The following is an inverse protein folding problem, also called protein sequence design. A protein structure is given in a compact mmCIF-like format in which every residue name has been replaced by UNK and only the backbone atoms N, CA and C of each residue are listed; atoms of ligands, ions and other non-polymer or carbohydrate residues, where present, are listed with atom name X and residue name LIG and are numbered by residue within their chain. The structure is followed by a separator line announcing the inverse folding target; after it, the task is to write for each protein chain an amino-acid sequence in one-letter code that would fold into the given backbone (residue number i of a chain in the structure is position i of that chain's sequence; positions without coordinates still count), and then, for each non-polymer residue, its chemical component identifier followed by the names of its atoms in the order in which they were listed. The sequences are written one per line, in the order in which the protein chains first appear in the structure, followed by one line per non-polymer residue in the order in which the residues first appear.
data_IF_851485632598
#
_entry.id   IF_851485632598
#
_cell.length_a   1.000
_cell.length_b   1.000
_cell.length_c   1.000
_cell.angle_alpha   90.00
_cell.angle_beta   90.00
_cell.angle_gamma   90.00
#
_symmetry.space_group_name_H-M   'P 1'
#
loop_
_entity.id
_entity.type
_entity.pdbx_description
1 polymer ?
#
# COMPACT_ATOMS: atom_id res chain seq x y z
N UNK A 1 -25.74 30.85 -4.94
CA UNK A 1 -27.13 29.39 -5.46
C UNK A 1 -27.23 28.64 -4.36
N UNK A 2 -28.55 28.90 -4.19
CA UNK A 2 -29.01 27.79 -3.65
C UNK A 2 -28.68 25.66 -3.66
N UNK A 3 -27.81 25.48 -2.73
CA UNK A 3 -27.66 23.91 -3.03
C UNK A 3 -29.03 23.30 -3.20
N UNK A 4 -29.33 22.35 -4.29
CA UNK A 4 -30.38 22.04 -3.83
C UNK A 4 -30.17 20.28 -3.87
N UNK A 5 -31.16 19.40 -3.48
CA UNK A 5 -31.10 17.68 -3.33
C UNK A 5 -30.48 17.03 -4.46
N UNK A 6 -31.50 18.28 -6.24
CA UNK A 6 -31.00 17.04 -6.99
C UNK A 6 -29.38 17.61 -7.79
N UNK A 7 -29.16 19.41 -7.35
CA UNK A 7 -27.76 19.17 -7.77
C UNK A 7 -26.61 18.41 -7.13
N UNK A 8 -27.02 17.98 -5.76
CA UNK A 8 -26.27 17.35 -4.89
C UNK A 8 -25.92 15.68 -5.72
N UNK A 9 -26.97 14.90 -6.15
CA UNK A 9 -27.23 13.99 -6.30
C UNK A 9 -26.76 13.53 -7.87
N UNK A 10 -26.71 14.78 -8.82
CA UNK A 10 -25.62 14.85 -10.16
C UNK A 10 -24.60 15.44 -9.52
N UNK A 11 -23.73 15.81 -8.45
CA UNK A 11 -22.12 16.34 -8.16
C UNK A 11 -22.00 14.74 -7.67
N UNK A 12 -22.79 13.97 -6.72
CA UNK A 12 -22.45 13.27 -6.12
C UNK A 12 -22.17 11.65 -7.24
N UNK A 13 -22.83 11.70 -7.97
CA UNK A 13 -22.67 10.80 -9.23
C UNK A 13 -21.29 10.79 -10.45
N UNK A 14 -21.56 12.29 -10.28
CA UNK A 14 -19.97 12.34 -11.19
C UNK A 14 -18.91 12.25 -10.05
N UNK A 15 -19.12 12.58 -9.34
CA UNK A 15 -17.54 12.54 -8.37
C UNK A 15 -17.32 10.88 -8.63
N UNK A 16 -18.65 10.26 -7.61
CA UNK A 16 -18.87 8.59 -7.57
C UNK A 16 -18.36 7.86 -8.97
N UNK A 17 -18.69 8.54 -9.99
CA UNK A 17 -18.17 7.48 -11.63
C UNK A 17 -16.39 8.32 -11.45
N UNK A 18 -16.17 9.56 -11.49
CA UNK A 18 -14.76 9.75 -11.40
C UNK A 18 -13.99 8.93 -10.27
N UNK A 19 -14.28 8.74 -9.01
CA UNK A 19 -13.34 7.97 -8.34
C UNK A 19 -13.49 6.78 -8.21
N UNK A 20 -14.42 6.33 -8.68
CA UNK A 20 -14.29 4.70 -9.47
C UNK A 20 -13.75 4.36 -10.11
N UNK A 21 -13.33 5.08 -11.25
CA UNK A 21 -12.54 4.83 -12.81
C UNK A 21 -11.25 5.30 -12.46
N UNK A 22 -10.84 5.74 -11.27
CA UNK A 22 -9.55 6.21 -11.03
C UNK A 22 -9.15 4.95 -10.49
N UNK A 23 -10.12 4.47 -9.54
CA UNK A 23 -9.80 3.54 -8.85
C UNK A 23 -9.16 2.20 -10.03
N UNK A 24 -10.79 2.21 -10.89
CA UNK A 24 -10.22 1.13 -11.79
C UNK A 24 -8.97 1.18 -12.55
N UNK A 25 -8.43 2.25 -13.68
CA UNK A 25 -7.19 2.63 -14.37
C UNK A 25 -6.13 2.25 -12.90
N UNK A 26 -6.24 2.76 -11.94
CA UNK A 26 -5.17 2.04 -10.75
C UNK A 26 -5.29 0.77 -10.73
N UNK A 27 -6.36 0.58 -10.12
CA UNK A 27 -6.20 -1.40 -10.19
C UNK A 27 -5.38 -2.00 -11.72
N UNK A 28 -5.76 -1.71 -12.55
CA UNK A 28 -5.70 -2.45 -14.04
C UNK A 28 -3.98 -1.78 -14.14
N UNK A 29 -3.76 -0.74 -14.23
CA UNK A 29 -1.87 -0.45 -14.05
C UNK A 29 -1.08 -0.55 -13.04
N UNK A 30 -1.52 -1.65 -12.08
CA UNK A 30 -0.26 -1.50 -11.08
C UNK A 30 0.19 -3.67 -12.16
N UNK A 31 1.68 -3.10 -11.79
CA UNK A 31 2.23 -4.70 -12.75
C UNK A 31 1.52 -6.11 -11.67
N UNK A 32 1.36 -6.20 -10.41
CA UNK A 32 0.85 -6.80 -9.93
C UNK A 32 -0.72 -6.91 -9.04
N UNK A 33 -1.35 -7.79 -9.58
CA UNK A 33 -3.00 -6.98 -8.29
C UNK A 33 -2.76 -7.29 -7.26
N UNK A 34 -3.13 -6.04 -6.50
CA UNK A 34 -2.75 -5.34 -4.83
C UNK A 34 -4.51 -5.80 -4.56
N UNK A 35 -4.29 -6.68 -3.53
CA UNK A 35 -5.16 -7.60 -2.34
C UNK A 35 -5.54 -6.35 -1.79
N UNK A 36 -7.26 -6.30 -2.17
CA UNK A 36 -8.34 -5.42 -1.65
C UNK A 36 -8.80 -4.30 -2.73
N UNK A 37 -7.79 -4.08 -3.66
CA UNK A 37 -8.36 -2.98 -4.51
C UNK A 37 -9.28 -2.95 -5.19
N UNK A 38 -9.36 -4.12 -5.82
CA UNK A 38 -10.66 -4.65 -6.44
C UNK A 38 -11.88 -4.88 -5.80
N UNK A 39 -11.73 -4.87 -4.92
CA UNK A 39 -13.10 -4.43 -3.65
C UNK A 39 -13.55 -3.28 -3.44
N UNK A 40 -12.75 -2.40 -3.42
CA UNK A 40 -12.40 -0.97 -3.19
C UNK A 40 -13.32 -0.29 -4.33
N UNK A 41 -12.58 -0.84 -5.32
CA UNK A 41 -13.45 -0.33 -6.62
C UNK A 41 -14.83 -0.68 -6.78
N UNK A 42 -15.01 -2.01 -6.52
CA UNK A 42 -16.03 -2.25 -6.75
C UNK A 42 -17.46 -1.67 -5.84
N UNK A 43 -17.15 -1.55 -4.53
CA UNK A 43 -17.56 -0.96 -3.49
C UNK A 43 -17.67 0.48 -3.54
N UNK A 44 -16.69 0.97 -4.84
CA UNK A 44 -17.07 2.70 -5.11
C UNK A 44 -17.88 3.19 -6.24
N UNK A 45 -17.88 1.50 -7.19
CA UNK A 45 -18.95 1.54 -8.34
C UNK A 45 -20.49 1.49 -7.61
N UNK A 46 -20.37 0.04 -6.54
CA UNK A 46 -21.68 0.34 -5.93
C UNK A 46 -22.74 1.22 -5.21
N UNK A 47 -21.98 2.29 -4.78
CA UNK A 47 -22.39 2.87 -4.39
C UNK A 47 -22.67 4.29 -5.10
N UNK A 48 -21.48 4.57 -6.10
CA UNK A 48 -21.97 5.02 -7.25
C UNK A 48 -23.28 4.88 -8.25
N UNK A 49 -23.42 3.50 -7.92
CA UNK A 49 -24.81 2.81 -9.19
C UNK A 49 -26.05 3.18 -7.65
N UNK A 50 -25.48 3.21 -6.67
CA UNK A 50 -26.85 3.83 -5.58
C UNK A 50 -27.44 4.99 -5.85
N UNK A 51 -26.47 6.11 -5.73
CA UNK A 51 -26.78 7.06 -6.37
C UNK A 51 -27.77 7.49 -7.39
N UNK A 52 -27.79 7.12 -8.27
CA UNK A 52 -27.50 6.70 -9.62
C UNK A 52 -29.20 6.38 -9.51
N UNK A 53 -29.45 4.88 -9.07
CA UNK A 53 -31.05 4.53 -8.50
C UNK A 53 -31.56 5.30 -7.57
N UNK A 54 -30.99 6.12 -6.62
CA UNK A 54 -31.88 7.11 -6.12
C UNK A 54 -32.12 7.98 -6.48
N UNK A 55 -31.49 8.61 -7.59
CA UNK A 55 -31.80 10.04 -8.70
C UNK A 55 -32.95 9.38 -8.82
N UNK A 56 -33.26 8.37 -9.23
CA UNK A 56 -34.70 7.84 -10.21
C UNK A 56 -35.71 7.93 -9.17
N UNK A 57 -35.99 8.53 -8.09
CA UNK A 57 -37.10 9.06 -7.14
C UNK A 57 -37.65 10.43 -7.55
N UNK A 58 -36.78 10.77 -8.55
CA UNK A 58 -37.79 12.17 -9.34
C UNK A 58 -38.43 11.80 -10.61
N UNK A 59 -38.45 10.56 -10.76
CA UNK A 59 -39.00 9.89 -11.99
C UNK A 59 -40.28 9.16 -11.77
N UNK A 60 -41.07 8.71 -12.78
CA UNK A 60 -41.97 7.57 -12.21
C UNK A 60 -41.33 6.53 -12.35
N UNK A 61 -40.37 5.76 -10.83
CA UNK A 61 -39.82 4.84 -11.25
C UNK A 61 -40.40 3.74 -10.43
N UNK A 62 -40.53 2.24 -10.45
CA UNK A 62 -41.20 1.57 -9.37
C UNK A 62 -40.26 1.40 -8.02
N UNK A 63 -40.68 1.63 -7.39
CA UNK A 63 -40.21 1.52 -5.27
C UNK A 63 -38.98 0.62 -5.47
N UNK A 64 -39.16 -0.73 -6.10
CA UNK A 64 -38.70 -1.84 -6.05
C UNK A 64 -37.05 -1.19 -6.88
N UNK A 65 -37.00 -0.24 -8.05
CA UNK A 65 -35.52 0.32 -8.22
C UNK A 65 -34.72 1.03 -7.24
N UNK A 66 -35.99 2.02 -7.34
CA UNK A 66 -35.52 3.61 -6.72
C UNK A 66 -35.08 3.53 -5.49
N UNK A 67 -35.56 2.46 -4.69
CA UNK A 67 -35.43 2.48 -3.29
C UNK A 67 -35.15 1.06 -2.51
N UNK A 68 -35.57 -0.14 -2.99
CA UNK A 68 -35.19 -1.40 -2.18
C UNK A 68 -33.47 -1.80 -3.09
N UNK A 69 -33.53 -1.61 -4.59
CA UNK A 69 -32.41 -1.96 -5.51
C UNK A 69 -31.14 -0.67 -5.00
N UNK A 70 -32.29 0.36 -5.06
CA UNK A 70 -30.93 2.00 -4.61
C UNK A 70 -30.13 1.40 -2.91
N UNK A 71 -30.75 1.06 -2.54
CA UNK A 71 -30.23 0.68 -0.75
C UNK A 71 -29.98 -0.78 -0.74
N UNK A 72 -29.82 -1.63 -2.32
CA UNK A 72 -29.22 -3.04 -1.54
C UNK A 72 -27.83 -2.56 -2.22
N UNK A 73 -27.70 -2.01 -3.28
CA UNK A 73 -26.36 -1.41 -4.14
C UNK A 73 -25.94 -0.79 -2.88
N UNK A 74 -25.87 0.21 -2.03
CA UNK A 74 -25.53 1.14 -0.65
C UNK A 74 -24.94 0.00 0.32
N UNK A 75 -25.71 -0.81 0.43
CA UNK A 75 -25.23 -1.57 1.20
C UNK A 75 -24.11 -2.76 1.20
N UNK A 76 -24.34 -2.85 -0.13
CA UNK A 76 -23.25 -3.88 -0.90
C UNK A 76 -21.78 -3.00 -1.06
N UNK A 77 -22.10 -1.68 -1.77
CA UNK A 77 -21.17 -0.88 -1.12
C UNK A 77 -19.93 -0.74 -0.22
N UNK A 78 -20.84 -0.72 0.90
CA UNK A 78 -19.87 -0.68 2.66
C UNK A 78 -19.72 -2.33 2.66
N UNK A 79 -20.26 -3.06 2.35
CA UNK A 79 -19.63 -4.43 2.60
C UNK A 79 -18.18 -4.46 1.93
N UNK A 80 -18.41 -4.47 0.44
CA UNK A 80 -17.23 -4.57 -0.45
C UNK A 80 -15.77 -3.27 0.03
N UNK A 81 -16.33 -2.08 0.24
CA UNK A 81 -15.28 -1.42 0.65
C UNK A 81 -14.88 -1.91 2.07
N UNK A 82 -15.22 -2.12 3.13
CA UNK A 82 -15.17 -3.15 4.30
C UNK A 82 -13.84 -4.04 4.46
N UNK A 83 -14.59 -5.01 3.02
CA UNK A 83 -13.72 -5.96 2.91
C UNK A 83 -12.28 -5.61 2.14
N UNK A 84 -12.64 -4.74 1.31
CA UNK A 84 -11.16 -4.27 0.32
C UNK A 84 -10.12 -3.53 1.47
N UNK A 85 -11.12 -2.67 2.50
CA UNK A 85 -9.89 -2.10 3.34
C UNK A 85 -8.90 -3.38 4.20
N UNK A 86 -9.82 -4.14 5.00
CA UNK A 86 -9.16 -5.49 5.37
C UNK A 86 -8.23 -6.65 4.66
N UNK A 87 -8.54 -6.55 3.62
CA UNK A 87 -7.23 -6.84 2.36
C UNK A 87 -6.51 -6.72 1.93
N UNK A 88 -6.94 -5.18 1.93
CA UNK A 88 -5.65 -4.10 1.73
C UNK A 88 -4.31 -4.18 2.66
N UNK A 89 -5.07 -3.66 3.88
CA UNK A 89 -3.85 -3.86 4.78
C UNK A 89 -3.59 -5.71 5.38
N UNK A 90 -3.69 -6.49 4.89
CA UNK A 90 -3.04 -7.63 4.78
C UNK A 90 -4.09 -8.52 5.87
N UNK A 91 -5.15 -8.17 6.20
CA UNK A 91 -6.28 -8.64 7.46
C UNK A 91 -6.80 -10.07 6.41
N UNK A 92 -7.24 -10.83 7.11
CA UNK A 92 -8.24 -11.86 6.78
C UNK A 92 -9.96 -10.84 7.25
N UNK A 93 -10.54 -11.10 5.65
CA UNK A 93 -12.11 -10.46 5.92
C UNK A 93 -12.49 -12.16 5.57
N UNK A 94 -13.74 -12.03 7.00
CA UNK A 94 -14.94 -12.80 6.99
C UNK A 94 -15.87 -12.02 6.32
N UNK A 95 -16.25 -12.70 5.18
CA UNK A 95 -17.00 -12.35 4.31
C UNK A 95 -18.91 -12.22 4.98
N UNK A 96 -19.05 -13.69 5.60
CA UNK A 96 -20.52 -13.82 5.77
C UNK A 96 -21.12 -12.47 6.81
N UNK A 97 -20.51 -12.52 7.84
CA UNK A 97 -20.88 -11.33 8.78
C UNK A 97 -21.30 -10.30 8.21
N UNK A 98 -20.39 -9.28 7.69
CA UNK A 98 -20.55 -8.33 6.59
C UNK A 98 -22.27 -8.15 5.66
N UNK A 99 -22.01 -9.44 4.96
CA UNK A 99 -22.89 -9.71 4.04
C UNK A 99 -24.48 -9.80 4.80
N UNK A 100 -24.38 -10.55 5.50
CA UNK A 100 -25.47 -10.43 6.84
C UNK A 100 -26.24 -9.22 7.03
N UNK A 101 -25.61 -8.62 7.39
CA UNK A 101 -26.22 -6.95 8.18
C UNK A 101 -26.30 -6.56 6.72
N UNK A 102 -25.93 -6.32 5.66
CA UNK A 102 -26.60 -5.71 4.54
C UNK A 102 -27.57 -6.21 4.01
N UNK A 103 -28.11 -7.80 3.95
CA UNK A 103 -28.96 -8.54 3.84
C UNK A 103 -29.96 -8.34 4.92
N UNK A 104 -30.28 -8.09 6.19
CA UNK A 104 -30.65 -7.71 7.18
C UNK A 104 -31.27 -6.19 7.16
N UNK A 105 -30.57 -5.31 6.17
CA UNK A 105 -31.01 -3.91 5.99
C UNK A 105 -31.93 -4.04 5.10
N UNK A 106 -31.13 -4.52 3.93
CA UNK A 106 -32.23 -4.64 2.11
C UNK A 106 -33.83 -4.97 2.95
N UNK A 107 -33.58 -6.48 3.48
CA UNK A 107 -35.11 -7.31 3.85
C UNK A 107 -35.84 -5.52 4.70
N UNK A 108 -35.46 -5.15 5.76
CA UNK A 108 -35.83 -4.15 6.39
C UNK A 108 -36.22 -3.00 5.79
N UNK A 109 -35.70 -2.70 4.74
CA UNK A 109 -35.75 -1.85 3.90
C UNK A 109 -36.96 -1.84 3.40
N UNK A 110 -37.24 -3.20 2.13
CA UNK A 110 -37.98 -3.54 1.73
C UNK A 110 -39.71 -3.77 2.53
N UNK A 111 -39.49 -4.50 4.04
CA UNK A 111 -40.95 -4.36 4.65
C UNK A 111 -41.38 -3.06 4.57
N UNK A 112 -40.50 -1.78 5.09
CA UNK A 112 -40.18 -0.20 5.53
C UNK A 112 -40.82 0.11 3.70
N UNK A 113 -40.93 -0.63 2.86
CA UNK A 113 -41.70 0.44 1.74
C UNK A 113 -42.26 -0.34 1.54
N UNK A 114 -43.13 -1.66 1.46
CA UNK A 114 -43.96 -2.16 0.84
C UNK A 114 -45.16 -2.53 1.76
N UNK A 115 -44.54 -2.69 3.35
CA UNK A 115 -45.61 -3.21 4.21
C UNK A 115 -46.17 -2.60 4.79
N UNK A 116 -44.70 -1.81 5.91
CA UNK A 116 -45.31 -0.47 6.44
C UNK A 116 -45.33 0.76 6.01
N UNK A 117 -44.79 1.15 4.82
CA UNK A 117 -44.57 2.82 4.43
C UNK A 117 -44.00 3.78 5.43
N UNK A 118 -42.92 3.47 5.97
CA UNK A 118 -42.32 4.34 6.63
C UNK A 118 -40.58 4.77 6.42
N UNK A 119 -40.68 6.35 5.70
CA UNK A 119 -39.54 6.49 5.25
C UNK A 119 -38.14 6.90 6.72
N UNK A 120 -38.78 7.33 7.82
CA UNK A 120 -38.10 7.18 8.59
C UNK A 120 -37.33 6.24 9.49
N UNK A 121 -38.01 4.62 9.71
CA UNK A 121 -37.17 3.51 9.52
C UNK A 121 -36.50 2.94 8.51
N UNK A 122 -36.60 3.13 7.38
CA UNK A 122 -35.93 2.69 6.22
C UNK A 122 -34.72 3.56 6.57
N UNK A 123 -34.57 4.91 6.55
CA UNK A 123 -33.67 6.21 6.49
C UNK A 123 -32.76 5.34 7.74
N UNK A 124 -32.81 4.85 8.55
CA UNK A 124 -32.57 4.41 10.10
C UNK A 124 -31.75 3.22 10.11
N UNK A 125 -32.47 2.34 8.77
CA UNK A 125 -31.80 1.04 8.69
C UNK A 125 -30.57 1.24 7.75
N UNK A 126 -31.08 2.03 7.10
CA UNK A 126 -30.00 2.48 6.09
C UNK A 126 -28.39 2.73 6.47
N UNK A 127 -28.67 3.53 7.65
CA UNK A 127 -27.06 3.74 8.32
C UNK A 127 -26.52 2.30 8.93
N UNK A 128 -27.31 1.71 9.46
CA UNK A 128 -26.72 0.64 10.46
C UNK A 128 -24.92 0.18 9.77
N UNK A 129 -25.44 -0.55 7.94
CA UNK A 129 -24.21 -0.80 7.43
C UNK A 129 -22.55 0.22 7.51
N UNK A 130 -23.05 1.32 7.43
CA UNK A 130 -21.92 2.31 7.61
C UNK A 130 -21.76 2.48 9.18
N UNK A 131 -22.49 2.68 10.12
CA UNK A 131 -22.16 2.77 11.38
C UNK A 131 -21.61 1.64 12.17
N UNK A 132 -21.45 0.35 11.12
CA UNK A 132 -21.20 -0.96 12.14
C UNK A 132 -19.27 -1.31 11.16
N UNK A 133 -19.65 -0.85 9.80
CA UNK A 133 -18.35 -1.56 8.58
C UNK A 133 -17.14 -0.39 8.97
N UNK A 134 -17.72 0.58 8.73
CA UNK A 134 -17.14 2.06 8.79
C UNK A 134 -15.75 1.92 10.17
N UNK A 135 -16.41 2.63 11.14
CA UNK A 135 -15.77 2.21 12.25
C UNK A 135 -14.61 1.10 12.25
N UNK A 136 -15.08 -0.28 11.82
CA UNK A 136 -14.70 -1.52 12.28
C UNK A 136 -13.27 -1.42 11.15
N UNK A 137 -13.44 -0.81 9.56
CA UNK A 137 -12.65 -0.36 8.82
C UNK A 137 -11.01 0.48 9.55
N UNK A 138 -11.78 1.96 9.88
CA UNK A 138 -10.74 2.85 10.46
C UNK A 138 -10.15 2.27 11.35
N UNK A 139 -10.28 1.35 12.14
CA UNK A 139 -9.58 1.12 13.34
C UNK A 139 -8.88 -0.27 12.57
N UNK A 140 -8.87 -1.01 11.75
CA UNK A 140 -8.17 -1.77 11.25
C UNK A 140 -7.12 -0.90 10.34
N UNK A 141 -7.43 0.06 9.43
CA UNK A 141 -6.37 0.96 8.82
C UNK A 141 -5.38 1.41 9.88
N UNK A 142 -6.05 2.45 11.44
CA UNK A 142 -5.16 3.17 12.16
C UNK A 142 -3.95 1.54 13.05
N UNK A 143 -4.25 0.66 13.42
CA UNK A 143 -3.68 -0.11 13.83
C UNK A 143 -2.73 -1.37 13.35
N UNK A 144 -2.94 -0.58 11.88
CA UNK A 144 -1.41 -1.58 11.19
C UNK A 144 0.08 -0.48 11.85
N UNK A 145 1.22 -1.60 11.91
CA UNK A 145 2.43 -0.87 12.70
C UNK A 145 3.08 -0.64 10.91
N UNK A 146 2.58 0.11 10.03
CA UNK A 146 3.95 0.23 9.35
C UNK A 146 3.91 2.15 8.80
N UNK A 147 4.78 2.81 9.35
CA UNK A 147 4.86 3.99 9.78
C UNK A 147 5.19 4.30 8.40
N UNK A 148 5.91 3.87 7.14
CA UNK A 148 6.12 4.52 6.03
C UNK A 148 4.63 4.86 5.06
N UNK A 149 3.08 3.99 5.34
CA UNK A 149 2.00 3.65 4.80
C UNK A 149 1.17 3.96 6.00
N UNK A 150 1.42 5.67 7.02
CA UNK A 150 0.41 6.55 7.47
C UNK A 150 -0.14 7.21 7.20
N UNK A 151 0.07 8.22 6.11
CA UNK A 151 -0.86 8.83 5.47
C UNK A 151 -1.93 8.35 5.21
N UNK A 152 -1.67 7.85 4.01
CA UNK A 152 -3.22 7.48 3.12
C UNK A 152 -3.84 6.74 4.03
N UNK A 153 -3.93 5.97 4.92
CA UNK A 153 -4.52 5.10 5.89
C UNK A 153 -4.95 6.11 6.81
N UNK A 154 -4.61 6.94 7.22
CA UNK A 154 -4.81 8.07 7.90
C UNK A 154 -5.70 8.84 7.80
N UNK A 155 -5.41 9.17 6.33
CA UNK A 155 -6.33 10.08 5.50
C UNK A 155 -7.99 9.57 5.23
N UNK A 156 -7.95 8.32 4.96
CA UNK A 156 -9.05 7.12 4.41
C UNK A 156 -9.58 7.33 5.66
N UNK A 157 -9.23 6.82 6.86
CA UNK A 157 -9.47 6.40 8.47
C UNK A 157 -10.61 7.46 9.04
N UNK A 158 -9.93 9.28 8.31
CA UNK A 158 -10.31 10.03 9.36
C UNK A 158 -12.07 10.71 8.37
N UNK A 159 -11.86 10.48 6.89
CA UNK A 159 -13.21 11.09 6.43
C UNK A 159 -14.14 9.18 6.50
N UNK A 160 -13.76 8.22 6.68
CA UNK A 160 -14.57 7.19 7.22
C UNK A 160 -15.63 7.71 8.66
N UNK A 161 -14.74 8.25 9.63
CA UNK A 161 -14.70 8.55 10.39
C UNK A 161 -15.95 9.63 10.82
N UNK A 162 -15.79 10.44 9.98
CA UNK A 162 -16.21 11.88 9.44
C UNK A 162 -17.75 11.86 8.97
N UNK A 163 -17.75 10.67 8.17
CA UNK A 163 -18.97 10.31 7.53
C UNK A 163 -19.75 9.78 8.27
N UNK A 164 -19.19 8.85 9.67
CA UNK A 164 -19.99 8.06 10.40
C UNK A 164 -20.36 8.82 11.29
N UNK A 165 -19.52 9.87 11.83
CA UNK A 165 -20.36 11.29 12.86
C UNK A 165 -21.15 11.65 11.79
N UNK A 166 -21.63 11.70 10.98
CA UNK A 166 -22.53 12.85 9.97
C UNK A 166 -23.88 11.64 10.05
N UNK A 167 -23.58 10.58 9.82
CA UNK A 167 -24.69 9.43 9.97
C UNK A 167 -25.22 9.56 10.86
N UNK A 168 -24.69 9.33 11.78
CA UNK A 168 -24.73 8.87 13.92
C UNK A 168 -25.51 10.53 14.02
N UNK A 169 -25.21 11.63 14.03
CA UNK A 169 -26.20 13.13 13.87
C UNK A 169 -27.23 13.05 13.21
N UNK A 170 -27.30 12.51 12.17
CA UNK A 170 -28.19 12.49 11.05
C UNK A 170 -29.43 11.28 11.72
N UNK A 171 -28.92 10.68 12.12
CA UNK A 171 -29.87 9.39 13.25
C UNK A 171 -30.13 9.83 13.76
N UNK A 172 -29.27 10.68 15.04
CA UNK A 172 -30.54 11.07 16.08
C UNK A 172 -31.28 12.47 15.88
N UNK A 173 -31.02 12.85 14.99
CA UNK A 173 -31.95 14.12 14.28
C UNK A 173 -33.15 13.29 14.23
N UNK A 174 -33.71 12.42 13.51
CA UNK A 174 -34.76 11.31 13.05
C UNK A 174 -35.35 10.55 14.12
N UNK A 175 -34.62 10.25 15.18
CA UNK A 175 -34.73 9.58 16.13
C UNK A 175 -35.70 10.92 17.11
N UNK A 176 -34.70 11.68 17.62
CA UNK A 176 -34.99 13.09 18.36
C UNK A 176 -37.27 13.90 18.13
N UNK A 177 -36.92 13.63 16.33
CA UNK A 177 -38.14 14.19 15.47
C UNK A 177 -39.25 13.31 15.61
N UNK A 178 -38.71 11.77 15.58
CA UNK A 178 -39.60 11.05 15.06
C UNK A 178 -40.23 11.06 13.66
N UNK A 179 -39.11 12.53 12.54
CA UNK A 179 -39.67 12.48 11.14
C UNK A 179 -38.45 12.12 10.61
N UNK A 180 -38.76 12.08 9.13
CA UNK A 180 -37.51 11.99 7.89
C UNK A 180 -37.88 12.61 6.92
N UNK A 181 -37.40 13.25 6.47
CA UNK A 181 -37.40 14.09 5.33
C UNK A 181 -37.15 13.42 3.82
N UNK A 182 -38.42 13.22 2.78
CA UNK A 182 -38.09 12.78 1.59
C UNK A 182 -36.51 13.32 0.90
N UNK A 183 -36.13 12.89 -0.30
CA UNK A 183 -34.98 12.64 -0.39
C UNK A 183 -35.18 13.99 -1.24
N UNK A 184 -35.79 13.77 -2.11
CA UNK A 184 -36.17 15.65 -2.71
C UNK A 184 -36.86 16.84 -1.93
N UNK A 185 -36.81 16.50 -1.45
CA UNK A 185 -37.82 17.62 -0.67
C UNK A 185 -36.81 17.99 0.98
N UNK A 186 -35.65 18.12 0.78
CA UNK A 186 -34.88 17.84 2.04
C UNK A 186 -34.46 19.14 2.31
N UNK A 187 -35.08 18.97 3.92
CA UNK A 187 -33.84 20.39 5.05
C UNK A 187 -32.94 20.25 5.13
N UNK A 188 -32.09 21.67 6.13
CA UNK A 188 -30.90 21.76 6.16
C UNK A 188 -29.85 20.43 6.43
N UNK A 189 -30.58 20.01 7.68
CA UNK A 189 -29.80 18.50 8.11
C UNK A 189 -29.42 17.13 7.17
N UNK A 190 -30.58 17.15 6.34
CA UNK A 190 -30.22 15.86 5.63
C UNK A 190 -29.60 16.10 4.30
N UNK A 191 -29.61 17.45 3.65
CA UNK A 191 -28.90 18.22 3.22
C UNK A 191 -27.75 18.34 2.65
N UNK A 192 -26.47 18.62 4.03
CA UNK A 192 -25.62 18.88 5.25
C UNK A 192 -25.07 17.67 5.42
N UNK A 193 -25.70 16.26 5.30
CA UNK A 193 -25.31 15.03 5.73
C UNK A 193 -25.03 14.70 4.04
N UNK A 194 -25.61 14.75 3.28
CA UNK A 194 -25.49 14.21 1.68
C UNK A 194 -24.18 15.47 1.22
N UNK A 195 -24.24 16.42 1.21
CA UNK A 195 -23.15 17.48 0.96
C UNK A 195 -21.79 16.80 1.64
N UNK A 196 -21.66 16.29 2.90
CA UNK A 196 -20.74 15.66 4.26
C UNK A 196 -20.22 14.45 2.86
N UNK A 197 -21.24 13.26 2.87
CA UNK A 197 -21.53 12.18 2.19
C UNK A 197 -20.15 12.87 1.29
N UNK A 198 -20.73 13.17 -0.34
CA UNK A 198 -20.06 13.39 -1.42
C UNK A 198 -18.35 13.56 -1.05
N UNK A 199 -17.99 14.73 -0.48
CA UNK A 199 -16.86 15.23 0.40
C UNK A 199 -16.19 14.09 1.01
N UNK A 200 -16.69 12.89 1.57
CA UNK A 200 -15.52 12.29 2.55
C UNK A 200 -15.45 10.96 1.62
N UNK A 201 -16.64 11.04 0.83
CA UNK A 201 -16.65 9.94 -0.57
C UNK A 201 -15.23 10.05 -1.44
N UNK A 202 -15.32 10.98 -1.56
CA UNK A 202 -14.12 11.77 -2.67
C UNK A 202 -12.43 11.70 -1.70
N UNK A 203 -12.84 12.35 -1.11
CA UNK A 203 -11.49 12.28 0.42
C UNK A 203 -11.05 10.52 0.77
N UNK A 204 -11.44 9.84 0.85
CA UNK A 204 -11.87 8.72 0.99
C UNK A 204 -11.12 7.71 -0.26
N UNK A 205 -11.62 7.91 -1.93
CA UNK A 205 -11.35 7.61 -2.81
C UNK A 205 -9.61 8.20 -3.48
N UNK A 206 -9.12 9.55 -2.84
CA UNK A 206 -7.96 9.81 -3.13
C UNK A 206 -7.01 9.37 -1.72
N UNK A 207 -7.63 9.11 -0.75
CA UNK A 207 -6.54 8.57 0.57
C UNK A 207 -6.66 6.74 0.07
N UNK A 208 -7.68 6.29 -0.60
CA UNK A 208 -7.06 5.08 -1.48
C UNK A 208 -6.23 4.89 -2.61
N UNK A 209 -6.23 5.86 -3.50
CA UNK A 209 -5.39 6.31 -4.57
C UNK A 209 -3.71 6.51 -3.94
N UNK A 210 -3.40 7.37 -2.70
CA UNK A 210 -2.56 7.43 -2.03
C UNK A 210 -2.24 5.99 -1.66
N UNK A 211 -3.15 5.55 -1.04
CA UNK A 211 -2.20 3.87 -0.13
C UNK A 211 -2.22 3.08 -1.75
N UNK A 212 -2.60 2.85 -2.43
CA UNK A 212 -1.86 2.12 -3.89
C UNK A 212 -0.87 2.37 -3.83
N UNK A 213 -0.44 4.09 -4.38
CA UNK A 213 1.47 4.90 -5.14
C UNK A 213 1.88 4.41 -3.69
N UNK A 214 1.35 4.57 -2.40
CA UNK A 214 3.07 4.80 -1.84
C UNK A 214 3.13 3.05 -1.61
N UNK A 215 2.08 1.90 -1.62
CA UNK A 215 2.21 0.47 -2.05
C UNK A 215 3.49 0.17 -3.50
N UNK A 216 3.11 0.92 -4.46
CA UNK A 216 3.62 0.73 -5.42
C UNK A 216 5.34 1.74 -5.44
N UNK A 217 5.10 2.67 -4.55
CA UNK A 217 6.36 3.19 -4.56
C UNK A 217 7.77 2.10 -3.90
N UNK A 218 6.92 1.36 -2.76
CA UNK A 218 7.90 0.33 -1.90
C UNK A 218 8.28 -0.92 -3.11
N UNK A 219 7.12 -1.33 -3.66
CA UNK A 219 7.48 -2.61 -4.73
C UNK A 219 8.51 -2.04 -5.29
N UNK A 220 8.64 -1.16 -6.19
CA UNK A 220 9.53 -0.86 -7.11
C UNK A 220 11.05 -0.39 -6.33
N UNK A 221 11.24 0.57 -4.79
CA UNK A 221 12.29 0.06 -4.07
C UNK A 221 12.92 -0.76 -4.06
N UNK A 222 12.07 -1.97 -3.30
CA UNK A 222 12.18 -3.12 -3.25
C UNK A 222 13.03 -4.21 -4.51
N UNK A 223 12.46 -3.59 -5.51
CA UNK A 223 12.84 -4.06 -6.64
C UNK A 223 14.47 -3.34 -6.95
N UNK A 224 14.21 -2.20 -7.12
CA UNK A 224 15.60 -1.43 -6.84
C UNK A 224 16.55 -1.96 -6.13
N UNK A 225 16.39 -2.71 -5.08
CA UNK A 225 17.05 -3.35 -4.07
C UNK A 225 18.14 -4.27 -4.09
N UNK A 226 17.88 -5.41 -5.06
CA UNK A 226 19.14 -6.43 -5.50
C UNK A 226 18.91 -5.79 -7.13
N UNK A 227 20.32 -6.48 -7.25
CA UNK A 227 20.85 -6.53 -8.81
C UNK A 227 20.25 -7.77 -9.39
N UNK A 228 19.23 -7.31 -10.29
CA UNK A 228 18.79 -8.47 -11.55
C UNK A 228 19.55 -9.79 -11.71
N UNK A 229 21.10 -9.17 -12.05
CA UNK A 229 21.26 -10.35 -12.66
C UNK A 229 21.95 -11.01 -11.27
N UNK A 230 22.64 -10.75 -10.35
CA UNK A 230 23.27 -11.46 -9.17
C UNK A 230 22.60 -11.66 -8.45
N UNK A 231 21.53 -10.95 -7.85
CA UNK A 231 20.94 -10.69 -6.67
C UNK A 231 21.38 -10.37 -5.35
N UNK A 232 22.45 -9.69 -5.44
CA UNK A 232 23.63 -8.98 -4.44
C UNK A 232 22.56 -7.60 -3.87
N UNK A 233 22.48 -6.63 -3.77
CA UNK A 233 22.21 -5.68 -3.26
C UNK A 233 22.73 -4.85 -4.28
N UNK A 234 21.69 -3.55 -4.44
CA UNK A 234 22.54 -2.80 -5.61
C UNK A 234 23.23 -2.07 -4.53
N UNK A 235 24.33 -0.87 -5.37
CA UNK A 235 25.17 -0.19 -4.73
C UNK A 235 24.68 0.73 -3.61
N UNK A 236 23.26 1.75 -4.20
CA UNK A 236 22.66 2.25 -3.13
C UNK A 236 21.94 1.41 -2.35
N UNK A 237 21.28 0.34 -2.88
CA UNK A 237 20.69 -0.07 -1.26
C UNK A 237 21.75 -1.17 -0.10
N UNK A 238 23.42 -1.52 -1.13
CA UNK A 238 23.91 -1.53 0.06
C UNK A 238 24.48 -0.78 1.11
N UNK A 239 24.77 0.53 0.57
CA UNK A 239 24.79 1.82 1.52
C UNK A 239 23.87 2.49 2.71
N UNK A 240 22.83 2.10 2.08
CA UNK A 240 21.69 2.39 2.77
C UNK A 240 21.46 1.43 4.31
N UNK A 241 22.11 0.03 3.85
CA UNK A 241 22.19 -1.25 4.95
C UNK A 241 23.64 -0.76 5.69
N UNK A 242 24.38 -0.50 5.47
CA UNK A 242 25.90 -0.14 5.43
C UNK A 242 25.77 1.16 6.78
N UNK A 243 24.86 2.04 6.00
CA UNK A 243 25.10 3.60 6.86
C UNK A 243 24.05 3.11 8.13
N UNK A 244 23.07 2.22 8.30
CA UNK A 244 22.06 1.65 9.43
C UNK A 244 22.90 0.99 10.52
N UNK A 245 23.91 0.14 10.09
CA UNK A 245 24.63 -0.67 10.57
C UNK A 245 25.79 -0.10 10.95
N UNK A 246 26.56 0.88 10.75
CA UNK A 246 27.48 2.24 11.11
C UNK A 246 26.83 2.72 12.35
N UNK A 247 25.63 3.36 12.14
CA UNK A 247 24.90 4.08 13.28
C UNK A 247 24.67 2.95 14.54
N UNK A 248 24.60 1.69 14.17
CA UNK A 248 24.56 0.36 14.99
C UNK A 248 25.78 0.53 16.13
N UNK A 249 26.53 0.04 15.43
CA UNK A 249 28.28 -0.23 15.39
C UNK A 249 28.55 1.15 16.60
N UNK A 250 28.43 2.45 15.96
CA UNK A 250 28.75 3.30 17.10
C UNK A 250 28.02 3.74 17.91
N UNK A 251 26.24 3.06 18.24
CA UNK A 251 25.82 2.93 19.56
C UNK A 251 26.66 1.82 20.52
N UNK A 252 26.76 0.95 19.89
CA UNK A 252 27.37 -0.65 20.86
C UNK A 252 28.85 -0.44 21.36
N UNK A 253 29.14 0.19 20.37
CA UNK A 253 30.86 0.02 20.31
C UNK A 253 31.54 -1.19 19.76
N UNK A 254 30.92 -1.79 18.48
CA UNK A 254 31.19 -2.59 17.88
C UNK A 254 31.87 -2.37 16.85
N UNK A 255 32.58 -3.07 16.38
CA UNK A 255 33.29 -3.09 14.72
C UNK A 255 32.60 -3.31 13.76
N UNK A 256 33.14 -3.11 12.76
CA UNK A 256 32.84 -3.45 11.39
C UNK A 256 33.72 -3.61 10.44
N UNK A 257 33.45 -4.44 9.30
CA UNK A 257 34.52 -4.26 8.07
C UNK A 257 33.90 -3.82 6.83
N UNK A 258 34.45 -3.21 5.60
CA UNK A 258 33.92 -3.32 4.47
C UNK A 258 35.13 -3.63 3.90
N UNK A 259 34.76 -4.51 2.59
CA UNK A 259 36.01 -5.39 1.73
C UNK A 259 35.04 -4.81 -0.05
N UNK A 260 36.10 -4.64 -0.80
CA UNK A 260 36.05 -4.30 -2.15
C UNK A 260 36.44 -5.45 -2.56
N UNK A 261 35.96 -6.26 -3.41
CA UNK A 261 36.15 -7.17 -4.49
C UNK A 261 36.25 -6.87 -5.69
N UNK A 262 37.30 -6.93 -6.86
CA UNK A 262 37.11 -6.52 -8.07
C UNK A 262 37.50 -8.36 -8.83
N UNK A 263 36.71 -8.09 -9.96
CA UNK A 263 37.40 -9.29 -10.87
C UNK A 263 38.20 -9.13 -12.05
N UNK A 264 39.24 -9.61 -11.49
CA UNK A 264 40.48 -9.54 -12.14
C UNK A 264 40.38 -9.67 -13.93
N UNK A 265 40.67 -9.03 -14.82
CA UNK A 265 40.51 -9.51 -16.13
C UNK A 265 39.44 -9.60 -16.69
N UNK A 266 38.00 -9.19 -15.94
CA UNK A 266 36.84 -9.53 -16.43
C UNK A 266 36.11 -9.24 -18.45
N UNK A 267 36.66 -8.32 -18.51
CA UNK A 267 36.79 -7.80 -20.06
C UNK A 267 37.34 -8.83 -20.36
N UNK A 268 38.96 -8.90 -20.33
CA UNK A 268 38.87 -10.15 -21.48
C UNK A 268 38.56 -10.99 -21.14
N UNK A 269 37.74 -11.53 -20.48
CA UNK A 269 37.01 -13.12 -20.27
C UNK A 269 35.55 -12.73 -21.16
N UNK A 270 35.11 -11.55 -21.17
CA UNK A 270 33.77 -11.22 -21.92
C UNK A 270 34.13 -11.43 -23.55
N UNK A 271 35.12 -10.62 -23.62
CA UNK A 271 35.92 -10.80 -24.90
C UNK A 271 35.86 -12.36 -25.81
N UNK A 272 36.24 -13.10 -24.80
CA UNK A 272 36.58 -14.34 -25.35
C UNK A 272 35.85 -15.44 -25.33
N UNK A 273 34.34 -15.42 -23.81
CA UNK A 273 34.21 -15.92 -23.96
C UNK A 273 32.14 -15.62 -24.48
N UNK A 274 32.28 -14.63 -24.44
CA UNK A 274 30.64 -13.29 -24.71
C UNK A 274 30.23 -12.99 -23.36
N UNK A 275 29.53 -12.11 -23.45
CA UNK A 275 28.59 -11.55 -22.34
C UNK A 275 27.81 -12.61 -21.36
N UNK A 276 26.80 -13.58 -22.11
CA UNK A 276 26.16 -14.46 -21.60
C UNK A 276 27.24 -15.57 -20.63
N UNK A 277 28.02 -15.86 -20.80
CA UNK A 277 28.66 -16.34 -20.32
C UNK A 277 30.09 -15.62 -18.91
N UNK A 278 30.02 -14.80 -18.73
CA UNK A 278 30.22 -13.37 -18.21
C UNK A 278 29.00 -12.80 -16.91
N UNK A 279 27.89 -12.76 -17.58
CA UNK A 279 26.37 -12.95 -16.78
C UNK A 279 26.66 -14.03 -15.72
N UNK A 280 26.43 -15.36 -16.41
CA UNK A 280 26.76 -16.57 -15.86
C UNK A 280 27.91 -16.99 -14.41
N UNK A 281 29.18 -16.01 -14.96
CA UNK A 281 30.21 -16.06 -14.00
C UNK A 281 30.27 -15.09 -12.94
N UNK A 282 28.96 -14.19 -13.18
CA UNK A 282 28.81 -12.83 -12.12
C UNK A 282 27.71 -13.32 -10.77
N UNK A 283 26.88 -14.09 -11.42
CA UNK A 283 25.91 -15.27 -10.91
C UNK A 283 26.71 -16.11 -9.47
N UNK A 284 27.42 -16.97 -10.42
CA UNK A 284 28.18 -17.70 -9.82
C UNK A 284 29.03 -17.13 -8.76
N UNK A 285 29.81 -15.87 -9.05
CA UNK A 285 30.68 -15.17 -7.57
C UNK A 285 29.72 -14.83 -6.57
N UNK A 286 28.54 -14.23 -7.05
CA UNK A 286 27.50 -13.48 -5.94
C UNK A 286 27.14 -14.80 -5.09
N UNK A 287 27.02 -15.90 -5.79
CA UNK A 287 26.34 -16.92 -4.68
C UNK A 287 27.68 -17.60 -4.54
N UNK A 288 28.71 -17.60 -4.86
CA UNK A 288 29.94 -18.22 -4.00
C UNK A 288 30.04 -17.19 -2.98
N UNK A 289 30.14 -15.89 -2.70
CA UNK A 289 29.71 -15.19 -2.09
C UNK A 289 28.88 -14.89 -0.88
N UNK A 290 27.57 -15.63 -0.77
CA UNK A 290 26.48 -15.67 -0.13
C UNK A 290 27.33 -16.75 0.60
N UNK A 291 27.84 -18.03 0.16
CA UNK A 291 28.12 -19.13 1.14
C UNK A 291 29.53 -19.01 1.62
N UNK A 292 30.27 -18.26 1.25
CA UNK A 292 31.35 -18.18 1.95
C UNK A 292 31.03 -17.21 3.22
N UNK A 293 30.26 -16.78 3.32
CA UNK A 293 29.73 -15.37 4.00
C UNK A 293 28.98 -16.21 5.57
N UNK A 294 29.14 -15.60 6.51
CA UNK A 294 28.40 -15.58 8.14
C UNK A 294 26.67 -15.13 7.40
N UNK A 295 25.64 -15.47 8.26
CA UNK A 295 24.23 -15.18 8.31
C UNK A 295 24.16 -13.30 9.49
N UNK A 296 24.33 -12.48 8.56
CA UNK A 296 24.42 -11.29 8.93
C UNK A 296 25.06 -10.42 8.24
N UNK A 297 26.45 -10.97 7.47
CA UNK A 297 26.67 -10.33 6.72
C UNK A 297 26.08 -9.90 5.20
N UNK A 298 26.48 -8.53 4.44
CA UNK A 298 25.70 -8.48 3.48
C UNK A 298 26.54 -7.87 2.05
N UNK A 299 26.10 -9.02 1.17
CA UNK A 299 26.49 -8.44 -0.33
C UNK A 299 26.12 -7.48 -1.20
N UNK A 300 27.21 -6.89 -1.37
CA UNK A 300 26.21 -5.58 -2.93
C UNK A 300 27.04 -5.95 -4.10
N UNK A 301 26.67 -5.49 -5.26
CA UNK A 301 27.24 -5.38 -6.32
C UNK A 301 27.57 -3.76 -6.37
N UNK A 302 28.79 -3.15 -6.43
CA UNK A 302 29.18 -2.36 -6.45
C UNK A 302 29.24 -1.61 -7.89
N UNK A 303 29.77 -2.14 -9.08
CA UNK A 303 29.92 -2.15 -10.39
C UNK A 303 29.16 -2.76 -11.22
N UNK A 304 30.29 -2.69 -12.48
CA UNK A 304 29.82 -4.28 -13.54
C UNK A 304 30.40 -5.51 -12.95
N UNK A 305 31.71 -5.40 -12.74
CA UNK A 305 32.45 -6.52 -12.29
C UNK A 305 32.40 -6.38 -10.78
N UNK A 306 32.39 -5.23 -10.06
CA UNK A 306 32.87 -4.91 -8.09
C UNK A 306 31.39 -5.37 -7.70
N UNK A 307 32.09 -6.22 -6.63
CA UNK A 307 31.06 -6.88 -5.48
C UNK A 307 31.80 -5.62 -3.80
N UNK A 308 30.88 -5.67 -3.10
CA UNK A 308 31.31 -5.07 -1.50
C UNK A 308 30.68 -6.04 -0.85
N UNK A 309 30.95 -6.07 0.36
CA UNK A 309 30.75 -6.71 1.39
C UNK A 309 30.79 -6.11 2.98
N UNK A 310 29.74 -6.45 3.50
CA UNK A 310 29.88 -5.45 4.62
C UNK A 310 29.87 -6.68 5.79
N UNK A 311 30.47 -6.22 6.73
CA UNK A 311 30.85 -7.19 8.01
C UNK A 311 30.58 -6.89 8.94
N UNK A 312 29.49 -6.66 9.64
CA UNK A 312 29.04 -6.46 10.88
C UNK A 312 29.56 -7.20 11.77
N UNK A 313 30.19 -6.30 13.43
CA UNK A 313 30.51 -6.82 14.57
C UNK A 313 32.15 -8.11 14.40
N UNK A 314 32.42 -7.67 13.09
CA UNK A 314 33.99 -8.07 12.32
C UNK A 314 35.06 -6.48 12.66
N UNK A 315 36.27 -7.65 14.08
CA UNK A 315 37.85 -6.76 13.86
C UNK A 315 38.42 -7.10 12.80
N UNK A 316 39.37 -6.13 12.77
CA UNK A 316 40.36 -6.50 11.75
C UNK A 316 41.30 -7.75 11.08
N UNK A 317 41.13 -8.65 12.12
CA UNK A 317 41.45 -10.86 11.87
C UNK A 317 40.65 -11.03 11.36
N UNK A 318 39.11 -10.55 12.18
CA UNK A 318 38.35 -11.28 11.21
C UNK A 318 37.53 -10.90 9.92
N UNK A 319 37.78 -9.71 9.77
CA UNK A 319 37.81 -9.19 7.97
C UNK A 319 38.63 -9.85 7.13
N UNK A 320 39.90 -9.68 7.34
CA UNK A 320 40.92 -10.52 6.60
C UNK A 320 40.66 -12.07 6.93
N UNK A 321 40.56 -12.94 7.90
CA UNK A 321 39.80 -14.29 7.70
C UNK A 321 38.62 -14.36 6.51
N UNK A 322 38.05 -13.70 6.74
CA UNK A 322 36.62 -13.32 5.55
C UNK A 322 37.26 -12.97 4.35
N UNK A 323 38.09 -12.23 3.99
CA UNK A 323 38.38 -11.97 3.26
C UNK A 323 39.84 -13.45 2.39
N UNK A 324 39.85 -13.85 3.16
CA UNK A 324 40.89 -14.95 2.60
C UNK A 324 40.07 -16.27 2.24
N UNK A 325 38.97 -16.29 2.62
CA UNK A 325 38.11 -17.20 2.65
C UNK A 325 37.18 -17.07 1.28
N UNK A 326 37.13 -15.49 0.58
CA UNK A 326 36.35 -15.25 -0.48
C UNK A 326 36.85 -15.73 -1.67
N UNK A 327 38.15 -15.76 -1.82
CA UNK A 327 38.82 -16.06 -3.16
C UNK A 327 38.40 -17.56 -3.40
N UNK A 328 39.21 -18.55 -2.67
CA UNK A 328 38.79 -19.99 -2.35
C UNK A 328 37.32 -20.37 -3.08
N UNK A 329 36.30 -19.53 -2.50
CA UNK A 329 35.04 -19.67 -3.41
C UNK A 329 34.93 -19.78 -4.53
N UNK A 330 36.02 -19.04 -5.20
CA UNK A 330 35.94 -18.76 -6.80
C UNK A 330 36.65 -19.44 -7.59
N UNK A 331 38.03 -19.93 -6.42
CA UNK A 331 38.77 -20.71 -7.43
C UNK A 331 38.10 -21.84 -8.68
N UNK A 332 37.13 -22.79 -8.19
CA UNK A 332 36.82 -23.49 -9.42
C UNK A 332 36.41 -22.69 -10.74
N UNK A 333 36.51 -21.17 -10.72
CA UNK A 333 36.86 -20.92 -12.32
C UNK A 333 38.21 -20.41 -12.61
N UNK A 334 38.69 -20.36 -13.58
CA UNK A 334 39.99 -19.95 -14.30
C UNK A 334 40.81 -18.66 -14.05
N UNK A 335 39.75 -18.26 -13.09
CA UNK A 335 40.33 -16.34 -12.84
C UNK A 335 40.31 -16.26 -11.50
N UNK A 336 41.72 -15.58 -10.78
CA UNK A 336 41.55 -14.94 -9.56
C UNK A 336 40.88 -13.74 -9.14
N UNK A 337 39.89 -13.96 -8.17
CA UNK A 337 39.69 -12.58 -7.75
C UNK A 337 40.79 -11.65 -6.79
N UNK A 338 41.20 -10.32 -8.03
CA UNK A 338 41.41 -9.48 -6.97
C UNK A 338 41.08 -9.03 -5.84
N UNK A 339 41.23 -8.64 -4.67
CA UNK A 339 40.64 -8.78 -3.67
C UNK A 339 41.48 -7.96 -2.62
N UNK A 340 40.95 -6.56 -2.60
CA UNK A 340 41.34 -5.38 -1.92
C UNK A 340 40.61 -4.85 -0.74
N UNK A 341 41.16 -5.20 0.67
CA UNK A 341 40.64 -4.50 1.97
C UNK A 341 40.65 -3.13 1.68
N UNK A 342 39.33 -3.02 1.53
CA UNK A 342 39.25 -1.14 1.49
C UNK A 342 39.24 -1.18 3.13
N UNK A 343 39.89 -0.52 4.07
CA UNK A 343 39.93 0.07 4.63
C UNK A 343 39.20 -0.30 5.92
N UNK A 344 39.54 -0.74 7.50
CA UNK A 344 38.51 -0.98 8.70
C UNK A 344 38.62 0.36 9.14
N UNK A 345 37.56 0.91 9.39
CA UNK A 345 36.88 2.31 9.93
C UNK A 345 36.67 1.48 11.54
N UNK A 346 37.92 2.31 12.74
CA UNK A 346 37.26 2.04 13.75
C UNK A 346 35.96 2.47 14.24
N UNK A 347 34.96 2.31 15.19
CA UNK A 347 33.86 3.13 15.36
C UNK A 347 34.25 4.49 15.74
N UNK A 348 34.74 5.17 15.81
CA UNK A 348 35.48 6.74 16.44
C UNK A 348 35.79 7.27 15.20
N UNK A 349 35.29 7.32 13.83
CA UNK A 349 35.20 8.64 13.14
C UNK A 349 35.26 8.39 11.30
N UNK A 350 34.66 9.09 11.24
CA UNK A 350 34.72 10.02 9.86
C UNK A 350 34.42 9.15 9.07
N UNK A 351 33.85 9.95 8.07
CA UNK A 351 32.47 9.54 6.60
C UNK A 351 32.93 8.87 5.67
N UNK A 352 32.72 7.45 6.01
CA UNK A 352 32.76 6.89 4.71
C UNK A 352 32.88 7.15 3.23
N UNK A 353 32.21 7.88 2.98
CA UNK A 353 31.90 8.98 1.34
C UNK A 353 32.75 9.31 1.30
N UNK A 354 33.88 10.08 2.07
CA UNK A 354 35.37 11.04 1.80
C UNK A 354 35.91 10.08 0.98
N UNK A 355 36.12 8.36 1.50
CA UNK A 355 37.22 7.41 1.51
C UNK A 355 37.45 6.93 0.24
N UNK A 356 36.18 6.83 -0.55
CA UNK A 356 35.83 5.32 -1.26
C UNK A 356 36.71 6.12 -2.61
N UNK A 357 38.05 5.04 -2.95
CA UNK A 357 39.06 5.73 -3.59
C UNK A 357 37.96 5.79 -5.18
N UNK A 358 38.52 6.99 -6.10
CA UNK A 358 37.63 7.60 -7.34
C UNK A 358 37.65 6.44 -7.80
N UNK A 359 36.58 5.79 -8.96
CA UNK A 359 36.33 5.07 -10.10
C UNK A 359 37.68 5.81 -11.16
N UNK A 360 38.38 4.32 -11.41
CA UNK A 360 39.22 4.65 -12.12
C UNK A 360 39.02 5.11 -13.73
N UNK A 361 38.89 6.47 -14.04
CA UNK A 361 38.87 7.01 -15.22
C UNK A 361 39.26 6.15 -16.45
N UNK A 362 38.92 5.50 -17.19
CA UNK A 362 39.46 4.82 -18.56
C UNK A 362 40.52 5.66 -19.16
#
# INVERSE_FOLDING_TARGET
MRLDPPTILVVGTFVGVLMTLVLAVTDRGMPRRMPGLGELTAGFAAHTCATVLFALQALPAPRLVSVVLANASYAAGFVLTYIGYRRFVGRPARAVPPWAVAAATVAVVAWGTFVRDSLALRTLVQTVPELVLYPAAAFGLLRTPDPARRAGRAIVAAFLLVDVAAAAIRSAVILASGTAEPLLTMGGAQLAYLALHVVTFAGAGVGVTLMAHERLREELERQAWHDSLTGALTRRAFFDVAERTRHRCVRSGDAYALLMLDLDHFKAWNDRHGHQAGDRFLESVASALRLALRPGDVVGRYGGEEFIVLLPGAPLDGAVRAAERTPVAVEDFEQRAGLRIAKQVPAHGHDLMAEAPPARAR
#
